data_IF_622214791503
#
_entry.id   IF_622214791503
#
_cell.length_a   1.000
_cell.length_b   1.000
_cell.length_c   1.000
_cell.angle_alpha   90.00
_cell.angle_beta   90.00
_cell.angle_gamma   90.00
#
_symmetry.space_group_name_H-M   'P 1'
#
loop_
_entity.id
_entity.type
_entity.pdbx_description
1 polymer ?
#
# COMPACT_ATOMS: atom_id res chain seq x y z
N UNK A 1 -18.54 13.88 35.79
CA UNK A 1 -17.85 14.26 35.77
C UNK A 1 -17.45 15.00 34.44
N UNK A 2 -17.33 15.65 33.50
CA UNK A 2 -17.34 16.34 31.91
C UNK A 2 -15.94 16.01 31.60
N UNK A 3 -15.87 15.62 30.50
CA UNK A 3 -14.73 15.50 29.91
C UNK A 3 -14.49 16.88 28.85
N UNK A 4 -13.13 17.17 29.45
CA UNK A 4 -12.53 18.16 29.02
C UNK A 4 -11.19 17.55 27.75
N UNK A 5 -11.84 17.63 26.81
CA UNK A 5 -10.52 17.20 25.82
C UNK A 5 -10.65 18.25 24.72
N UNK A 6 -10.24 19.08 24.01
CA UNK A 6 -9.69 19.95 23.33
C UNK A 6 -8.63 19.25 22.48
N UNK A 7 -9.12 18.02 21.81
CA UNK A 7 -7.98 17.57 20.93
C UNK A 7 -8.19 18.46 19.70
N UNK A 8 -7.09 19.74 19.40
CA UNK A 8 -7.12 20.39 18.33
C UNK A 8 -7.25 19.23 17.07
N UNK A 9 -7.86 19.60 16.38
CA UNK A 9 -8.31 18.85 15.19
C UNK A 9 -6.88 19.24 14.25
N UNK A 10 -6.12 18.75 13.60
CA UNK A 10 -5.01 18.77 12.55
C UNK A 10 -5.66 19.57 11.66
N UNK A 11 -5.17 20.65 11.07
CA UNK A 11 -5.87 21.15 10.12
C UNK A 11 -5.83 20.25 8.52
N UNK A 12 -6.74 20.06 7.99
CA UNK A 12 -6.30 19.00 6.47
C UNK A 12 -5.33 20.16 5.63
N UNK A 13 -5.10 21.24 5.80
CA UNK A 13 -4.20 22.00 5.34
C UNK A 13 -2.59 21.46 5.78
N UNK A 14 -3.03 21.40 6.87
CA UNK A 14 -1.58 20.63 7.53
C UNK A 14 -1.23 19.66 7.29
N UNK A 15 -2.33 18.32 7.22
CA UNK A 15 -2.25 16.75 6.68
C UNK A 15 -1.92 17.01 5.29
N UNK A 16 -2.36 18.06 4.52
CA UNK A 16 -1.68 18.19 2.48
C UNK A 16 -0.42 18.64 2.71
N UNK A 17 0.52 19.64 3.59
CA UNK A 17 1.47 19.85 3.41
C UNK A 17 2.38 18.61 4.31
N UNK A 18 2.34 17.91 5.02
CA UNK A 18 2.90 17.23 5.22
C UNK A 18 2.93 15.55 4.10
N UNK A 19 2.12 15.30 3.83
CA UNK A 19 1.34 14.65 2.54
C UNK A 19 2.76 15.67 1.15
N UNK A 20 2.74 16.54 1.13
CA UNK A 20 3.84 17.38 0.19
C UNK A 20 5.20 17.14 0.23
N UNK A 21 5.50 17.59 1.73
CA UNK A 21 7.04 17.11 2.38
C UNK A 21 7.39 16.07 1.86
N UNK A 22 6.71 15.04 2.14
CA UNK A 22 7.01 13.56 1.62
C UNK A 22 6.74 13.72 0.27
N UNK A 23 6.15 13.32 -0.49
CA UNK A 23 6.28 13.52 -1.89
C UNK A 23 7.79 14.22 -2.31
N UNK A 24 7.79 15.45 -2.37
CA UNK A 24 8.88 16.21 -2.95
C UNK A 24 10.54 15.57 -2.24
N UNK A 25 10.48 14.98 -0.81
CA UNK A 25 11.28 14.13 -0.49
C UNK A 25 11.92 13.10 -1.09
N UNK A 26 10.52 12.22 -1.30
CA UNK A 26 10.70 10.85 -1.90
C UNK A 26 11.39 11.07 -3.63
N UNK A 27 10.18 11.92 -3.82
CA UNK A 27 10.60 12.56 -5.47
C UNK A 27 11.91 12.86 -5.90
N UNK A 28 12.27 14.04 -5.33
CA UNK A 28 14.08 14.30 -5.44
C UNK A 28 15.21 13.72 -5.18
N UNK A 29 15.03 12.24 -4.03
CA UNK A 29 16.29 12.03 -3.60
C UNK A 29 16.27 10.38 -4.07
N UNK A 30 15.44 9.80 -4.14
CA UNK A 30 15.14 8.53 -4.77
C UNK A 30 15.04 8.44 -6.15
N UNK A 31 14.47 9.38 -7.13
CA UNK A 31 13.71 9.00 -8.26
C UNK A 31 14.59 9.20 -9.23
N UNK A 32 15.07 8.44 -10.09
CA UNK A 32 16.35 8.44 -11.31
C UNK A 32 15.50 7.69 -12.87
N UNK A 33 16.12 8.45 -13.71
CA UNK A 33 16.07 7.91 -15.31
C UNK A 33 16.54 6.63 -15.28
N UNK A 34 15.58 5.55 -16.25
CA UNK A 34 15.93 4.21 -16.11
C UNK A 34 17.37 3.97 -17.54
N UNK A 35 18.84 3.96 -17.03
CA UNK A 35 20.02 3.66 -18.03
C UNK A 35 19.90 5.63 -18.79
N UNK A 36 19.58 6.37 -18.15
CA UNK A 36 19.56 7.88 -18.65
C UNK A 36 18.52 7.70 -19.69
N UNK A 37 17.68 6.95 -20.15
CA UNK A 37 16.45 7.21 -20.90
C UNK A 37 15.61 7.99 -20.63
N UNK A 38 15.31 9.31 -21.45
CA UNK A 38 14.77 10.34 -20.97
C UNK A 38 13.06 9.90 -21.13
N UNK A 39 12.34 10.45 -20.86
CA UNK A 39 10.74 10.36 -20.19
C UNK A 39 10.84 8.79 -19.05
N UNK A 40 12.03 8.13 -18.72
CA UNK A 40 11.92 7.13 -17.75
C UNK A 40 11.94 7.16 -16.31
N UNK A 41 11.43 6.58 -15.44
CA UNK A 41 11.55 7.14 -14.31
C UNK A 41 11.87 5.81 -13.61
N UNK A 42 12.37 6.08 -12.23
CA UNK A 42 12.10 4.39 -11.32
C UNK A 42 12.90 5.08 -9.44
N UNK A 43 12.44 4.68 -9.08
CA UNK A 43 13.02 4.45 -7.55
C UNK A 43 14.09 3.65 -7.24
N UNK A 44 15.22 4.35 -6.98
CA UNK A 44 16.17 3.71 -6.15
C UNK A 44 16.01 3.04 -5.13
N UNK A 45 16.41 1.95 -5.10
CA UNK A 45 16.33 0.80 -3.77
C UNK A 45 16.88 1.80 -2.30
N UNK A 46 17.69 2.37 -2.58
CA UNK A 46 18.16 2.88 -1.25
C UNK A 46 18.78 4.12 -1.95
N UNK A 47 18.88 5.28 -0.27
CA UNK A 47 19.81 6.38 -0.80
C UNK A 47 20.69 6.41 0.60
N UNK A 48 22.09 7.21 0.66
CA UNK A 48 22.60 7.14 -0.76
C UNK A 48 23.19 5.85 -1.52
N UNK A 49 23.16 5.79 -2.53
CA UNK A 49 23.42 4.48 -3.45
C UNK A 49 24.55 3.82 -3.32
N UNK A 50 24.85 3.33 -2.10
CA UNK A 50 26.33 2.30 -1.98
C UNK A 50 26.45 1.01 -2.58
N UNK A 51 25.43 0.65 -3.54
CA UNK A 51 26.10 -0.27 -4.14
C UNK A 51 26.68 -0.31 -5.52
N UNK A 52 27.86 -1.34 -6.01
CA UNK A 52 28.26 -1.27 -6.70
C UNK A 52 27.23 -1.77 -7.92
N UNK A 53 27.66 -1.19 -9.28
CA UNK A 53 27.13 -1.58 -10.57
C UNK A 53 26.38 -2.64 -10.62
N UNK A 54 27.12 -3.92 -10.62
CA UNK A 54 26.42 -4.66 -10.99
C UNK A 54 25.13 -5.49 -9.77
N UNK A 55 25.03 -5.35 -8.70
CA UNK A 55 24.05 -4.86 -7.44
C UNK A 55 22.84 -4.53 -8.10
N UNK A 56 23.50 -3.12 -8.29
CA UNK A 56 22.29 -2.14 -8.96
C UNK A 56 21.72 -2.74 -9.72
N UNK A 57 22.03 -3.39 -10.67
CA UNK A 57 21.60 -4.27 -12.02
C UNK A 57 21.20 -5.81 -11.45
N UNK A 58 21.20 -6.48 -10.50
CA UNK A 58 20.74 -7.17 -10.44
C UNK A 58 19.67 -7.13 -9.20
N UNK A 59 20.09 -6.31 -8.30
CA UNK A 59 18.61 -6.37 -7.02
C UNK A 59 18.02 -4.87 -7.63
N UNK A 60 16.35 -5.21 -7.76
CA UNK A 60 15.52 -4.20 -8.13
C UNK A 60 14.62 -5.05 -7.56
N UNK A 61 13.35 -4.43 -6.75
CA UNK A 61 12.30 -4.57 -6.18
C UNK A 61 11.20 -3.82 -7.26
N UNK A 62 10.69 -4.94 -8.33
CA UNK A 62 9.36 -4.56 -9.27
C UNK A 62 8.00 -3.98 -8.26
N UNK A 63 8.05 -4.52 -7.10
CA UNK A 63 6.54 -4.40 -6.95
C UNK A 63 6.66 -2.95 -5.89
N UNK A 64 8.00 -2.45 -5.34
CA UNK A 64 8.22 -1.03 -4.71
C UNK A 64 7.68 -0.09 -5.97
N UNK A 65 7.89 -0.47 -7.25
CA UNK A 65 7.99 1.03 -8.28
C UNK A 65 6.39 0.83 -8.51
N UNK A 66 5.81 -0.72 -8.73
CA UNK A 66 4.07 -0.48 -8.33
C UNK A 66 3.77 0.65 -7.14
N UNK A 67 4.28 0.99 -6.08
CA UNK A 67 4.03 1.43 -4.76
C UNK A 67 4.32 2.69 -4.66
N UNK A 68 5.39 3.18 -5.19
CA UNK A 68 5.55 4.62 -5.48
C UNK A 68 4.86 5.42 -6.92
N UNK A 69 4.12 4.37 -7.86
CA UNK A 69 3.39 4.82 -8.83
C UNK A 69 1.84 4.89 -8.08
N UNK A 70 1.86 4.35 -7.17
CA UNK A 70 0.55 4.62 -6.11
C UNK A 70 0.49 6.05 -5.23
N UNK A 71 1.88 6.12 -4.98
CA UNK A 71 1.96 6.94 -4.05
C UNK A 71 2.25 8.52 -4.86
N UNK A 72 2.59 8.42 -6.13
CA UNK A 72 2.47 9.48 -6.72
C UNK A 72 1.34 9.94 -7.27
N UNK A 73 0.06 8.87 -7.52
CA UNK A 73 -1.11 9.18 -7.83
C UNK A 73 -2.04 9.02 -7.00
N UNK A 74 -1.01 9.38 -5.35
CA UNK A 74 -1.95 9.58 -4.11
C UNK A 74 -1.77 11.27 -4.30
N UNK A 75 -0.21 11.83 -4.60
CA UNK A 75 0.12 13.22 -4.40
C UNK A 75 -1.27 14.08 -5.68
N UNK A 76 -1.29 13.29 -7.06
CA UNK A 76 -2.33 13.76 -8.16
C UNK A 76 -3.87 13.78 -7.75
N UNK A 77 -3.91 12.87 -6.92
CA UNK A 77 -5.21 13.06 -6.68
C UNK A 77 -5.43 14.00 -5.56
N UNK A 78 -5.00 14.02 -4.99
CA UNK A 78 -4.69 15.44 -3.56
C UNK A 78 -4.45 16.25 -4.21
N UNK A 79 -3.64 16.70 -5.27
CA UNK A 79 -3.46 18.54 -6.16
C UNK A 79 -4.99 18.51 -7.14
N UNK A 80 -5.39 17.57 -7.34
CA UNK A 80 -7.17 17.42 -8.10
C UNK A 80 -8.07 17.83 -6.46
N UNK A 81 -8.23 17.32 -5.55
CA UNK A 81 -9.20 17.87 -4.95
C UNK A 81 -8.82 19.66 -4.17
N UNK A 82 -7.11 19.74 -4.39
CA UNK A 82 -6.99 21.38 -4.08
C UNK A 82 -7.47 22.13 -5.35
N UNK A 83 -7.27 21.78 -6.42
CA UNK A 83 -8.01 22.41 -7.11
C UNK A 83 -6.17 23.04 -8.01
N UNK A 84 -5.24 22.25 -7.43
CA UNK A 84 -4.10 22.80 -8.29
C UNK A 84 -4.03 21.51 -9.36
N UNK A 85 -4.46 22.23 -10.76
CA UNK A 85 -4.39 22.10 -11.82
C UNK A 85 -3.21 21.22 -12.28
N UNK A 86 -1.70 22.44 -11.71
CA UNK A 86 -0.41 21.91 -12.54
C UNK A 86 0.27 21.13 -12.00
N UNK A 87 -0.36 21.33 -10.67
CA UNK A 87 0.20 20.04 -9.94
C UNK A 87 0.08 18.77 -10.48
N UNK A 88 -1.71 18.63 -10.36
CA UNK A 88 -2.00 17.22 -11.15
C UNK A 88 -1.50 16.88 -12.04
N UNK A 89 -0.96 17.30 -13.58
CA UNK A 89 -0.48 17.57 -14.56
C UNK A 89 0.71 16.92 -14.24
N UNK A 90 1.50 18.04 -13.50
CA UNK A 90 2.80 17.14 -13.39
C UNK A 90 3.20 15.32 -12.50
N UNK A 91 2.21 15.31 -11.68
CA UNK A 91 2.02 14.08 -11.22
C UNK A 91 1.86 13.20 -12.02
N UNK A 92 0.53 13.33 -12.79
CA UNK A 92 -0.08 12.49 -14.14
C UNK A 92 1.24 12.09 -14.85
N UNK A 93 2.33 12.75 -15.45
CA UNK A 93 3.35 13.08 -16.07
C UNK A 93 4.37 12.18 -15.49
N UNK A 94 4.53 11.97 -14.16
CA UNK A 94 5.71 12.38 -13.16
C UNK A 94 5.02 10.37 -13.52
N UNK A 95 4.01 9.78 -13.07
CA UNK A 95 3.17 8.21 -13.18
C UNK A 95 3.21 7.75 -14.25
N UNK A 96 3.33 8.71 -15.46
CA UNK A 96 3.51 7.90 -16.64
C UNK A 96 5.00 7.31 -16.77
N UNK A 97 6.09 8.06 -16.49
CA UNK A 97 7.32 8.03 -16.05
C UNK A 97 7.46 6.89 -15.58
N UNK A 98 7.19 6.43 -14.75
CA UNK A 98 7.13 5.41 -13.59
C UNK A 98 6.84 4.47 -14.59
N UNK A 99 5.49 3.95 -15.16
CA UNK A 99 4.95 2.74 -16.15
C UNK A 99 6.21 3.06 -16.54
N UNK A 100 6.68 3.71 -17.91
CA UNK A 100 7.70 3.51 -18.81
C UNK A 100 8.59 3.05 -18.37
N UNK A 101 9.34 3.91 -17.16
CA UNK A 101 10.69 3.15 -16.20
C UNK A 101 10.67 1.41 -16.41
N UNK A 102 9.40 1.10 -15.64
CA UNK A 102 9.23 -0.22 -15.09
C UNK A 102 9.16 -1.29 -16.38
N UNK A 103 8.38 -0.50 -17.70
CA UNK A 103 8.62 -1.72 -18.70
C UNK A 103 9.98 -1.74 -19.49
N UNK A 104 10.76 -0.41 -19.12
CA UNK A 104 12.23 -0.34 -20.11
C UNK A 104 12.86 -1.06 -18.92
N UNK A 105 12.84 -1.22 -17.76
CA UNK A 105 13.92 -2.03 -16.91
C UNK A 105 13.93 -3.76 -17.00
N UNK A 106 12.16 -3.91 -16.89
CA UNK A 106 11.59 -4.96 -16.79
C UNK A 106 11.24 -5.91 -18.25
N UNK A 107 11.89 -5.16 -19.55
CA UNK A 107 11.87 -5.65 -21.10
C UNK A 107 10.07 -5.83 -20.82
N UNK A 108 8.99 -5.46 -20.62
CA UNK A 108 8.11 -5.70 -20.48
C UNK A 108 7.27 -5.44 -19.25
N UNK A 109 5.80 -5.86 -18.91
CA UNK A 109 5.19 -6.14 -17.90
C UNK A 109 4.66 -7.32 -17.27
N UNK A 110 5.31 -8.13 -17.79
CA UNK A 110 4.84 -9.51 -17.03
C UNK A 110 6.17 -9.99 -16.80
N UNK A 111 5.96 -10.32 -15.17
CA UNK A 111 6.64 -10.89 -14.06
C UNK A 111 6.19 -12.20 -13.51
N UNK A 112 7.40 -12.95 -12.80
CA UNK A 112 6.99 -14.42 -12.38
C UNK A 112 6.37 -14.51 -11.06
N UNK A 113 6.31 -13.12 -10.36
CA UNK A 113 5.82 -13.15 -9.37
C UNK A 113 4.10 -12.43 -9.73
N UNK A 114 3.00 -13.12 -9.31
CA UNK A 114 1.80 -12.79 -9.36
C UNK A 114 0.76 -12.09 -8.66
N UNK A 115 1.64 -11.88 -7.06
CA UNK A 115 1.04 -10.36 -6.39
C UNK A 115 1.90 -9.20 -7.52
N UNK A 116 3.32 -9.33 -7.70
CA UNK A 116 4.39 -8.33 -8.33
C UNK A 116 3.41 -7.86 -9.56
N UNK A 117 2.78 -7.97 -10.38
CA UNK A 117 1.95 -7.81 -11.05
C UNK A 117 0.55 -7.54 -10.95
N UNK A 118 -0.27 -8.06 -9.79
CA UNK A 118 -1.31 -7.58 -9.05
C UNK A 118 -1.66 -6.15 -8.61
N UNK A 119 -0.38 -5.75 -8.03
CA UNK A 119 -0.12 -4.70 -7.65
C UNK A 119 -0.09 -3.15 -8.26
N UNK A 120 1.23 -3.75 -10.06
CA UNK A 120 1.01 -3.02 -10.55
C UNK A 120 -0.62 -2.85 -11.79
N UNK A 121 -1.23 -3.80 -11.54
CA UNK A 121 -2.61 -3.67 -12.24
C UNK A 121 -3.25 -2.93 -11.78
N UNK A 122 -3.11 -2.45 -9.85
CA UNK A 122 -4.37 -1.94 -9.26
C UNK A 122 -3.28 -0.49 -9.80
N UNK A 123 -2.49 -0.53 -9.42
CA UNK A 123 -1.50 0.98 -9.78
C UNK A 123 -1.77 1.23 -11.00
N UNK A 124 -1.91 1.18 -12.32
CA UNK A 124 -2.21 1.67 -13.78
C UNK A 124 -3.59 1.53 -13.64
N UNK A 125 -4.43 0.58 -13.20
CA UNK A 125 -5.91 1.28 -12.92
C UNK A 125 -6.02 2.08 -12.44
N UNK A 126 -5.32 2.84 -10.98
CA UNK A 126 -5.75 3.93 -10.40
C UNK A 126 -5.03 5.35 -11.20
N UNK A 127 -4.00 5.26 -12.05
CA UNK A 127 -3.53 5.64 -12.99
C UNK A 127 -4.51 6.53 -14.25
N UNK A 128 -4.93 5.49 -14.97
CA UNK A 128 -6.13 5.43 -15.89
C UNK A 128 -7.44 6.39 -15.27
N UNK A 129 -7.72 6.13 -13.95
CA UNK A 129 -9.01 6.66 -13.40
C UNK A 129 -8.22 8.13 -13.46
N UNK A 130 -7.03 8.37 -12.59
CA UNK A 130 -6.57 9.95 -12.86
C UNK A 130 -6.08 10.45 -13.67
N UNK A 131 -5.88 10.10 -15.19
CA UNK A 131 -6.03 10.57 -16.30
C UNK A 131 -7.63 11.07 -16.35
N UNK A 132 -8.60 10.26 -16.73
CA UNK A 132 -9.67 10.53 -16.70
C UNK A 132 -10.20 11.71 -15.95
N UNK A 133 -9.66 11.89 -14.97
CA UNK A 133 -10.03 12.77 -14.17
C UNK A 133 -9.86 14.42 -14.43
N UNK A 134 -8.41 14.04 -14.99
CA UNK A 134 -7.87 15.02 -15.35
C UNK A 134 -7.96 15.23 -16.54
N UNK A 135 -7.69 15.00 -17.52
CA UNK A 135 -7.82 14.98 -18.98
C UNK A 135 -9.46 14.75 -19.59
N UNK A 136 -10.08 13.98 -19.06
CA UNK A 136 -11.11 13.82 -19.67
C UNK A 136 -11.07 12.56 -20.53
N UNK A 137 -9.74 11.76 -20.46
CA UNK A 137 -9.86 10.36 -21.62
C UNK A 137 -8.73 9.60 -20.17
N UNK A 138 -9.22 8.61 -20.83
CA UNK A 138 -8.09 7.53 -20.70
C UNK A 138 -6.50 7.42 -21.28
N UNK A 139 -5.67 6.66 -20.30
CA UNK A 139 -4.49 6.82 -20.56
C UNK A 139 -3.77 5.53 -20.76
N UNK A 140 -3.40 5.60 -22.35
CA UNK A 140 -3.08 4.81 -22.90
C UNK A 140 -2.00 3.81 -22.35
N UNK A 141 -0.74 4.61 -21.66
CA UNK A 141 -0.23 3.48 -21.70
C UNK A 141 -0.71 2.57 -20.19
N UNK A 142 -1.15 3.17 -19.54
CA UNK A 142 -1.82 2.55 -18.31
C UNK A 142 -3.11 1.24 -19.33
N UNK A 143 -3.94 1.13 -20.03
CA UNK A 143 -4.80 0.56 -20.47
C UNK A 143 -3.88 -0.35 -21.43
N UNK A 144 -2.86 -0.69 -22.24
CA UNK A 144 -1.48 -1.72 -22.53
C UNK A 144 -1.44 -2.26 -21.16
N UNK A 145 -0.68 -1.83 -20.32
CA UNK A 145 -0.41 -2.10 -19.08
C UNK A 145 -0.95 -3.12 -18.27
N UNK A 146 -2.17 -2.36 -18.09
CA UNK A 146 -3.13 -3.26 -17.49
C UNK A 146 -3.85 -4.15 -18.56
N UNK A 147 -4.03 -4.37 -19.39
CA UNK A 147 -4.37 -5.38 -20.54
C UNK A 147 -3.11 -6.84 -20.66
N UNK A 148 -2.53 -6.37 -20.20
CA UNK A 148 -1.06 -7.41 -20.30
C UNK A 148 -0.61 -7.81 -18.95
N UNK A 149 -1.09 -7.13 -17.69
CA UNK A 149 -1.23 -7.74 -16.52
C UNK A 149 -2.32 -8.58 -16.31
N UNK A 150 -3.56 -8.02 -16.80
CA UNK A 150 -4.59 -8.73 -16.35
C UNK A 150 -4.96 -10.45 -17.15
N UNK A 151 -4.29 -10.43 -18.17
CA UNK A 151 -4.36 -11.69 -19.24
C UNK A 151 -3.43 -12.52 -18.30
N UNK A 152 -2.54 -12.19 -17.87
CA UNK A 152 -1.68 -13.01 -17.15
C UNK A 152 -2.05 -13.03 -15.63
N UNK A 153 -2.72 -12.15 -14.99
CA UNK A 153 -3.23 -12.60 -13.58
C UNK A 153 -4.40 -13.80 -14.25
N UNK A 154 -4.86 -14.03 -15.20
CA UNK A 154 -5.76 -14.89 -15.73
C UNK A 154 -4.73 -16.28 -15.39
N UNK A 155 -3.55 -16.12 -15.43
CA UNK A 155 -3.09 -17.47 -15.68
C UNK A 155 -2.41 -18.13 -14.54
N UNK A 156 -2.43 -16.95 -13.22
CA UNK A 156 -2.23 -17.77 -12.33
C UNK A 156 -3.44 -18.05 -11.04
N UNK A 157 -4.38 -18.28 -11.68
CA UNK A 157 -5.53 -18.38 -10.57
C UNK A 157 -5.79 -20.26 -10.88
N UNK A 158 -5.75 -20.67 -9.20
CA UNK A 158 -5.62 -21.85 -9.42
C UNK A 158 -6.90 -22.92 -9.43
N UNK A 159 -6.58 -23.83 -9.54
CA UNK A 159 -7.91 -24.99 -10.01
C UNK A 159 -8.77 -25.08 -8.64
N UNK A 160 -7.92 -24.97 -7.67
CA UNK A 160 -8.23 -25.38 -6.34
C UNK A 160 -8.94 -24.48 -5.30
N UNK A 161 -8.84 -22.96 -6.48
CA UNK A 161 -9.21 -21.68 -5.56
C UNK A 161 -7.74 -21.23 -5.22
N UNK A 162 -8.07 -19.50 -5.13
CA UNK A 162 -7.03 -18.71 -4.80
C UNK A 162 -6.13 -18.05 -5.72
N UNK A 163 -4.78 -17.40 -5.36
CA UNK A 163 -3.67 -17.25 -6.61
C UNK A 163 -2.28 -17.89 -6.40
N UNK A 164 -1.94 -18.66 -7.06
CA UNK A 164 -0.28 -18.56 -6.97
C UNK A 164 0.33 -18.22 -6.90
N UNK A 165 1.56 -18.09 -6.06
CA UNK A 165 2.46 -16.79 -5.47
C UNK A 165 3.44 -16.52 -6.89
N UNK A 166 4.10 -17.53 -7.12
CA UNK A 166 4.62 -17.66 -8.63
C UNK A 166 4.23 -18.78 -9.79
N UNK A 167 5.09 -18.23 -11.03
CA UNK A 167 4.75 -19.04 -12.19
C UNK A 167 5.60 -20.63 -12.04
N UNK A 168 6.76 -20.53 -10.81
CA UNK A 168 7.60 -21.47 -10.56
C UNK A 168 7.05 -22.16 -9.11
N UNK A 169 6.00 -21.44 -8.67
CA UNK A 169 6.08 -22.07 -7.16
C UNK A 169 4.18 -22.41 -7.16
N UNK A 170 3.17 -23.30 -7.97
CA UNK A 170 2.11 -23.03 -8.52
C UNK A 170 1.17 -23.68 -7.37
N UNK A 171 1.64 -24.46 -6.79
CA UNK A 171 0.99 -24.84 -5.10
C UNK A 171 1.03 -24.40 -3.88
N UNK A 172 1.81 -23.11 -3.94
CA UNK A 172 1.76 -21.93 -3.21
C UNK A 172 0.73 -21.13 -3.72
N UNK A 173 -0.26 -21.25 -2.74
CA UNK A 173 -1.11 -19.84 -2.78
C UNK A 173 -1.25 -19.16 -1.17
N UNK A 174 -1.24 -17.71 -1.85
CA UNK A 174 -0.99 -16.90 -1.16
C UNK A 174 -1.94 -15.61 -0.68
N UNK A 175 -2.16 -14.47 0.77
CA UNK A 175 -3.22 -13.91 0.39
C UNK A 175 -2.55 -12.87 -0.26
N UNK A 176 -1.01 -12.69 -0.43
CA UNK A 176 -0.65 -11.54 -1.00
C UNK A 176 -0.80 -11.53 -2.32
N UNK A 177 -0.78 -12.60 -3.21
CA UNK A 177 -1.32 -12.74 -4.64
C UNK A 177 -2.81 -12.96 -4.19
N UNK A 178 -3.37 -13.06 -3.89
CA UNK A 178 -4.66 -13.66 -4.05
C UNK A 178 -6.10 -12.06 -4.09
N UNK A 179 -5.20 -11.58 -2.60
CA UNK A 179 -6.38 -10.36 -2.18
C UNK A 179 -6.29 -9.25 -3.52
N UNK A 180 -4.84 -8.62 -3.79
CA UNK A 180 -4.72 -7.98 -4.91
C UNK A 180 -5.47 -8.10 -6.39
N UNK A 181 -5.12 -9.49 -6.64
CA UNK A 181 -5.97 -10.17 -7.63
C UNK A 181 -7.39 -9.86 -7.61
N UNK A 182 -7.99 -10.67 -6.72
CA UNK A 182 -9.30 -10.52 -6.40
C UNK A 182 -9.66 -8.51 -6.61
N UNK A 183 -9.25 -7.54 -5.94
CA UNK A 183 -9.72 -6.39 -6.20
C UNK A 183 -9.30 -6.07 -7.26
N UNK A 184 -8.12 -6.46 -7.80
CA UNK A 184 -7.65 -5.81 -9.74
C UNK A 184 -9.13 -6.61 -10.87
N UNK A 185 -9.35 -7.63 -10.22
CA UNK A 185 -10.49 -8.54 -10.98
C UNK A 185 -12.27 -7.25 -10.76
N UNK A 186 -12.58 -7.24 -9.70
CA UNK A 186 -13.32 -6.64 -9.12
C UNK A 186 -13.72 -5.16 -9.89
N UNK A 187 -12.60 -4.17 -9.67
CA UNK A 187 -12.31 -2.93 -9.95
C UNK A 187 -12.47 -3.07 -11.67
N UNK A 188 -12.43 -4.38 -12.30
CA UNK A 188 -13.19 -4.11 -14.02
C UNK A 188 -14.07 -4.77 -14.29
N UNK A 189 -14.73 -5.05 -12.87
CA UNK A 189 -15.96 -5.95 -13.24
C UNK A 189 -16.25 -7.22 -13.57
N UNK A 190 -15.14 -7.68 -12.92
CA UNK A 190 -15.27 -9.59 -13.22
C UNK A 190 -15.43 -9.53 -11.64
N UNK A 191 -16.65 -9.81 -11.20
CA UNK A 191 -17.27 -9.88 -9.65
C UNK A 191 -16.85 -11.25 -9.45
N UNK A 192 -17.37 -12.15 -10.58
CA UNK A 192 -17.29 -13.52 -10.04
C UNK A 192 -16.31 -14.37 -9.89
N UNK A 193 -15.09 -13.87 -9.96
CA UNK A 193 -14.00 -13.92 -10.35
C UNK A 193 -13.36 -13.54 -9.01
N UNK A 194 -13.74 -12.23 -8.90
CA UNK A 194 -13.14 -11.58 -7.42
C UNK A 194 -13.99 -12.53 -6.51
N UNK A 195 -15.07 -12.93 -5.97
CA UNK A 195 -15.91 -13.04 -5.71
C UNK A 195 -15.47 -15.02 -5.15
N UNK A 196 -14.76 -16.07 -5.81
CA UNK A 196 -14.68 -16.93 -6.05
C UNK A 196 -13.03 -16.54 -4.84
N UNK A 197 -11.78 -15.53 -5.30
CA UNK A 197 -10.97 -15.55 -5.02
C UNK A 197 -11.20 -14.99 -3.31
N UNK A 198 -12.24 -14.11 -2.79
CA UNK A 198 -12.82 -13.88 -1.86
C UNK A 198 -13.06 -15.07 -0.79
N UNK A 199 -13.84 -15.80 -1.51
CA UNK A 199 -14.58 -17.64 -0.76
C UNK A 199 -13.17 -18.21 -0.33
N UNK A 200 -12.00 -18.41 -1.23
CA UNK A 200 -11.34 -19.06 -1.10
C UNK A 200 -10.10 -18.29 0.38
N UNK A 201 -10.17 -17.19 0.33
CA UNK A 201 -9.42 -15.92 1.55
C UNK A 201 -10.10 -16.99 2.47
N UNK A 202 -11.63 -16.43 2.63
CA UNK A 202 -12.91 -16.68 4.04
C UNK A 202 -12.77 -18.25 4.22
N UNK A 203 -12.46 -19.48 3.40
CA UNK A 203 -12.36 -20.74 3.48
C UNK A 203 -11.30 -20.78 4.13
N UNK A 204 -9.76 -20.52 3.96
CA UNK A 204 -8.69 -21.47 3.98
C UNK A 204 -7.35 -20.59 4.93
N UNK A 205 -7.51 -19.02 4.60
CA UNK A 205 -6.75 -18.01 5.62
C UNK A 205 -7.33 -17.49 6.60
N UNK A 206 -8.48 -17.44 6.95
CA UNK A 206 -9.33 -16.56 7.94
C UNK A 206 -8.89 -17.31 9.29
N UNK A 207 -8.57 -16.75 10.18
CA UNK A 207 -8.33 -16.92 11.03
C UNK A 207 -9.60 -16.37 12.40
N UNK A 208 -10.57 -17.31 12.76
CA UNK A 208 -11.76 -16.48 13.36
C UNK A 208 -11.40 -16.58 14.50
N UNK A 209 -10.02 -16.72 15.41
CA UNK A 209 -9.85 -16.38 16.73
C UNK A 209 -8.92 -14.44 16.92
N UNK A 210 -8.18 -14.52 15.60
CA UNK A 210 -7.53 -13.42 15.64
C UNK A 210 -8.31 -12.23 14.88
N UNK A 211 -9.17 -12.59 13.91
CA UNK A 211 -10.18 -11.57 13.25
C UNK A 211 -8.93 -11.31 12.28
N UNK A 212 -7.88 -11.84 11.81
CA UNK A 212 -7.06 -11.77 10.81
C UNK A 212 -6.71 -12.57 9.57
N UNK A 213 -6.31 -12.33 8.55
CA UNK A 213 -5.97 -13.22 7.48
C UNK A 213 -4.47 -13.83 7.71
N UNK A 214 -4.31 -15.05 7.34
CA UNK A 214 -2.65 -16.21 7.22
C UNK A 214 -2.06 -15.29 5.81
N UNK A 215 -0.69 -15.78 5.89
CA UNK A 215 -0.06 -15.63 4.56
C UNK A 215 -0.13 -16.52 3.54
N UNK A 216 -0.21 -17.81 3.34
CA UNK A 216 -0.79 -18.84 2.38
C UNK A 216 -0.76 -19.85 2.53
N UNK A 217 -1.10 -20.71 1.94
CA UNK A 217 -1.11 -22.21 2.24
C UNK A 217 -0.60 -22.92 0.79
N UNK A 218 0.32 -24.31 1.61
CA UNK A 218 0.27 -25.25 0.18
C UNK A 218 -0.46 -26.50 -0.29
N UNK A 219 -1.17 -25.87 -1.56
CA UNK A 219 -2.25 -26.61 -2.08
C UNK A 219 -1.64 -28.03 -3.45
N UNK A 220 -1.56 -29.02 -2.35
CA UNK A 220 -1.47 -30.39 -3.27
C UNK A 220 -2.53 -30.72 -3.75
N UNK A 221 -2.08 -31.85 -4.86
CA UNK A 221 -3.22 -32.19 -6.02
C UNK A 221 -4.18 -33.15 -5.38
N UNK A 222 -3.71 -33.50 -4.24
CA UNK A 222 -4.56 -34.24 -3.26
C UNK A 222 -5.37 -33.63 -2.34
N UNK A 223 -5.12 -32.45 -2.02
CA UNK A 223 -5.93 -31.12 -1.22
C UNK A 223 -7.48 -30.83 -2.53
N UNK A 224 -7.45 -31.43 -3.03
CA UNK A 224 -8.62 -31.00 -4.50
C UNK A 224 -9.54 -31.06 -3.03
N UNK A 225 -10.19 -29.83 -2.72
CA UNK A 225 -11.83 -29.25 -2.04
C UNK A 225 -12.75 -30.24 -3.27
N UNK A 226 -12.59 -31.40 -3.16
CA UNK A 226 -13.75 -32.25 -4.05
C UNK A 226 -15.15 -32.20 -3.56
N UNK A 227 -16.15 -31.14 -3.90
CA UNK A 227 -17.61 -31.55 -3.35
C UNK A 227 -18.10 -32.58 -4.46
N UNK A 228 -17.53 -33.67 -3.50
CA UNK A 228 -17.83 -35.11 -4.12
C UNK A 228 -19.50 -35.51 -3.14
N UNK A 229 -19.98 -36.37 -3.86
CA UNK A 229 -21.81 -36.58 -2.85
C UNK A 229 -21.60 -36.67 -1.65
N UNK A 230 -20.10 -37.20 -0.90
CA UNK A 230 -20.28 -36.92 0.29
C UNK A 230 -19.90 -35.83 1.09
N UNK A 231 -19.67 -34.75 0.42
CA UNK A 231 -19.81 -33.25 1.23
C UNK A 231 -18.03 -32.68 1.67
N UNK A 232 -17.80 -31.57 1.62
CA UNK A 232 -16.11 -30.90 1.81
C UNK A 232 -15.69 -31.73 3.09
N UNK A 233 -14.29 -32.41 2.13
CA UNK A 233 -13.43 -32.95 3.40
C UNK A 233 -12.45 -32.18 3.94
N UNK A 234 -12.57 -31.97 4.91
CA UNK A 234 -11.58 -31.59 5.91
C UNK A 234 -10.11 -31.52 5.31
N UNK A 235 -9.28 -31.49 4.67
CA UNK A 235 -8.03 -31.86 4.22
C UNK A 235 -7.21 -30.66 5.09
N UNK A 236 -6.38 -31.40 6.10
CA UNK A 236 -5.39 -30.13 6.58
C UNK A 236 -4.31 -29.88 5.62
N UNK A 237 -4.83 -28.36 5.51
CA UNK A 237 -4.16 -27.20 4.51
C UNK A 237 -2.50 -27.22 5.40
N UNK A 238 -1.39 -27.02 4.48
CA UNK A 238 -0.37 -26.69 5.15
C UNK A 238 -0.68 -24.88 4.79
N UNK A 239 -0.74 -23.98 6.01
CA UNK A 239 -0.65 -22.89 5.93
C UNK A 239 -0.08 -22.56 6.96
N UNK A 240 0.58 -21.38 6.25
CA UNK A 240 1.33 -20.32 6.73
C UNK A 240 0.98 -19.78 7.19
N UNK A 241 0.94 -19.49 8.67
CA UNK A 241 0.07 -19.24 9.61
C UNK A 241 0.76 -17.43 9.92
N UNK A 242 2.05 -17.03 9.13
CA UNK A 242 2.28 -15.41 9.82
C UNK A 242 1.46 -14.74 9.16
N UNK A 243 1.73 -13.38 10.06
CA UNK A 243 0.38 -12.09 9.96
C UNK A 243 1.12 -11.02 9.63
N UNK A 244 0.84 -10.38 8.29
CA UNK A 244 1.09 -9.46 7.75
C UNK A 244 0.08 -8.22 7.69
N UNK A 245 0.92 -6.84 7.83
CA UNK A 245 -0.63 -5.53 7.94
C UNK A 245 -1.27 -5.58 6.53
N UNK A 246 0.05 -5.90 5.62
CA UNK A 246 -0.49 -5.53 4.33
C UNK A 246 -1.59 -6.40 3.37
N UNK A 247 -1.28 -7.77 3.90
CA UNK A 247 -2.77 -8.84 3.75
C UNK A 247 -4.02 -8.71 4.36
N UNK A 248 -3.87 -8.11 5.46
CA UNK A 248 -5.17 -7.75 5.94
C UNK A 248 -5.49 -6.40 5.23
N UNK A 249 -4.92 -5.49 4.76
CA UNK A 249 -5.28 -4.28 4.26
C UNK A 249 -6.11 -4.45 2.74
N UNK A 250 -5.31 -5.24 1.98
CA UNK A 250 -5.79 -5.51 0.68
C UNK A 250 -7.29 -6.49 0.61
N UNK A 251 -7.23 -7.64 1.65
CA UNK A 251 -8.47 -8.16 1.68
C UNK A 251 -9.72 -7.62 2.02
N UNK A 252 -9.24 -5.89 3.52
CA UNK A 252 -10.27 -5.50 3.61
C UNK A 252 -10.90 -4.78 2.21
N UNK A 253 -9.94 -4.44 1.44
CA UNK A 253 -10.26 -3.65 0.39
C UNK A 253 -10.90 -4.14 -0.68
N UNK A 254 -10.86 -5.54 -0.83
CA UNK A 254 -11.51 -6.55 -1.37
C UNK A 254 -13.06 -7.02 -1.02
N UNK A 255 -13.53 -7.08 -0.17
CA UNK A 255 -14.69 -6.94 0.84
C UNK A 255 -15.29 -6.04 0.82
N UNK A 256 -14.92 -4.83 0.61
CA UNK A 256 -15.66 -3.23 0.37
C UNK A 256 -15.59 -3.21 -0.94
N UNK A 257 -14.57 -3.40 -1.68
CA UNK A 257 -15.20 -3.06 -3.40
C UNK A 257 -16.14 -4.23 -3.88
N UNK A 258 -16.26 -5.65 -3.28
CA UNK A 258 -17.03 -6.63 -3.52
C UNK A 258 -18.89 -6.33 -2.93
N UNK A 259 -18.93 -5.65 -1.91
CA UNK A 259 -19.79 -5.19 -1.20
C UNK A 259 -20.73 -4.20 -1.84
N UNK A 260 -19.74 -2.98 -2.40
CA UNK A 260 -20.21 -1.89 -3.19
C UNK A 260 -21.02 -2.50 -4.90
N UNK A 261 -20.57 -3.37 -5.49
CA UNK A 261 -21.59 -4.02 -6.15
C UNK A 261 -22.59 -4.42 -6.58
N UNK A 262 -23.31 -3.97 -7.48
CA UNK A 262 -24.77 -4.60 -7.83
C UNK A 262 -24.95 -6.29 -8.18
N UNK A 263 -24.21 -6.40 -8.20
CA UNK A 263 -24.10 -7.86 -8.41
C UNK A 263 -24.03 -8.67 -7.52
N UNK A 264 -24.14 -7.93 -6.04
CA UNK A 264 -23.94 -9.04 -5.04
C UNK A 264 -24.81 -8.81 -4.23
N UNK A 265 -25.93 -10.03 -3.63
CA UNK A 265 -27.29 -10.43 -3.21
C UNK A 265 -26.70 -9.66 -1.44
N UNK A 266 -28.06 -8.83 -1.23
CA UNK A 266 -28.06 -8.37 0.20
C UNK A 266 -27.37 -9.34 1.44
N UNK A 267 -27.57 -10.54 1.25
CA UNK A 267 -27.41 -11.50 2.28
C UNK A 267 -25.87 -11.63 2.35
N UNK A 268 -25.18 -11.39 0.93
CA UNK A 268 -23.79 -11.72 0.93
C UNK A 268 -23.32 -10.58 0.75
N UNK A 269 -23.72 -9.36 0.92
CA UNK A 269 -23.09 -7.86 0.61
C UNK A 269 -23.19 -7.85 2.65
N UNK A 270 -23.84 -8.55 3.35
CA UNK A 270 -23.81 -8.04 4.82
C UNK A 270 -22.64 -9.28 5.09
N UNK A 271 -22.77 -10.30 4.88
CA UNK A 271 -21.45 -10.96 5.06
C UNK A 271 -20.14 -10.03 5.06
N UNK A 272 -19.93 -9.83 3.56
CA UNK A 272 -18.88 -8.94 3.85
C UNK A 272 -18.51 -8.03 4.41
N UNK A 273 -19.70 -7.00 4.73
CA UNK A 273 -19.39 -5.89 5.48
C UNK A 273 -19.18 -6.57 7.10
N UNK A 274 -19.70 -7.15 7.58
CA UNK A 274 -19.91 -8.26 8.83
C UNK A 274 -18.17 -9.00 8.91
N UNK A 275 -17.54 -9.03 7.67
CA UNK A 275 -16.27 -9.73 7.95
C UNK A 275 -15.35 -8.55 7.83
N UNK A 276 -15.75 -7.18 7.21
CA UNK A 276 -14.34 -6.36 7.29
C UNK A 276 -14.70 -5.31 8.49
N UNK A 277 -15.95 -5.37 9.01
CA UNK A 277 -15.39 -5.20 10.76
C UNK A 277 -14.84 -6.09 11.61
N UNK A 278 -15.12 -6.73 11.70
CA UNK A 278 -14.28 -7.91 12.35
C UNK A 278 -12.84 -8.12 11.71
N UNK A 279 -12.54 -7.83 10.70
CA UNK A 279 -10.74 -7.56 10.53
C UNK A 279 -10.36 -6.27 11.22
N UNK A 280 -11.17 -5.23 10.98
CA UNK A 280 -10.99 -3.72 11.62
C UNK A 280 -10.55 -4.13 13.11
N UNK A 281 -11.45 -4.62 13.58
CA UNK A 281 -11.01 -5.15 15.38
C UNK A 281 -10.52 -6.14 15.27
N UNK A 282 -9.84 -7.04 14.35
CA UNK A 282 -8.62 -7.90 14.74
C UNK A 282 -7.50 -7.18 14.59
N UNK A 283 -7.31 -6.29 13.26
CA UNK A 283 -6.01 -5.09 12.90
C UNK A 283 -6.04 -4.46 14.61
N UNK A 284 -7.17 -3.72 15.05
CA UNK A 284 -6.76 -3.25 16.53
C UNK A 284 -6.12 -4.13 17.80
N UNK A 285 -6.87 -5.19 17.69
CA UNK A 285 -6.45 -6.00 19.15
C UNK A 285 -5.25 -6.60 18.32
N UNK A 286 -4.65 -6.58 17.35
CA UNK A 286 -3.01 -7.44 17.11
C UNK A 286 -2.30 -7.26 16.05
N UNK A 287 -2.74 -6.11 15.50
CA UNK A 287 -1.59 -4.78 14.89
C UNK A 287 -1.76 -3.30 14.63
N UNK A 288 -1.72 -2.68 16.42
CA UNK A 288 -1.74 -1.84 17.13
C UNK A 288 -1.06 -2.21 18.18
N UNK A 289 -0.96 -0.90 18.55
CA UNK A 289 -0.15 -0.84 20.51
C UNK A 289 -0.77 0.51 20.67
N UNK A 290 -1.27 1.26 22.12
CA UNK A 290 -1.50 2.35 22.20
C UNK A 290 -0.21 3.08 22.57
N UNK A 291 0.32 4.22 21.75
CA UNK A 291 1.64 4.68 21.82
C UNK A 291 1.29 6.42 22.77
N UNK A 292 2.23 7.07 23.30
CA UNK A 292 2.58 7.99 24.17
C UNK A 292 2.93 9.09 23.40
N UNK A 293 2.68 9.90 22.89
CA UNK A 293 2.63 10.72 21.87
C UNK A 293 3.48 12.16 23.04
N UNK A 294 4.51 13.37 22.34
CA UNK A 294 5.17 14.21 22.87
C UNK A 294 4.80 14.77 23.88
N UNK A 295 3.30 15.41 23.49
CA UNK A 295 2.64 16.12 23.92
C UNK A 295 1.88 14.98 25.38
N UNK A 296 1.86 14.36 25.49
CA UNK A 296 1.38 13.43 26.51
C UNK A 296 -0.21 12.83 26.01
N UNK A 297 -0.10 12.81 24.87
CA UNK A 297 -2.01 12.61 24.66
C UNK A 297 -1.14 10.66 24.04
N UNK A 298 -2.58 9.87 24.30
CA UNK A 298 -2.00 8.14 23.97
C UNK A 298 -3.41 8.09 22.19
N UNK A 299 -2.68 7.46 21.67
CA UNK A 299 -3.93 6.95 20.22
C UNK A 299 -3.54 5.75 19.99
N UNK A 300 -4.15 5.03 18.82
CA UNK A 300 -3.41 3.82 18.69
C UNK A 300 -2.87 3.98 17.53
N UNK A 301 -1.60 3.10 17.17
CA UNK A 301 -0.67 3.47 15.91
C UNK A 301 -0.74 2.06 15.82
N UNK A 302 -0.46 1.70 14.09
CA UNK A 302 -0.45 0.18 13.95
C UNK A 302 1.42 -0.06 13.82
N UNK A 303 1.63 -1.35 13.99
CA UNK A 303 2.73 -2.12 13.97
C UNK A 303 3.02 -1.81 12.80
N UNK A 304 4.70 -1.90 12.96
CA UNK A 304 5.08 -1.62 11.40
C UNK A 304 6.99 -2.22 11.15
N UNK A 305 7.23 -3.05 9.77
CA UNK A 305 8.12 -3.59 9.93
C UNK A 305 9.28 -2.61 10.14
N UNK A 306 10.38 -3.67 9.95
CA UNK A 306 12.26 -2.88 10.09
C UNK A 306 12.68 -2.56 9.21
N UNK A 307 12.49 -3.41 7.81
CA UNK A 307 13.80 -2.80 6.41
C UNK A 307 12.89 -3.70 5.81
N UNK A 308 13.48 -3.67 4.37
CA UNK A 308 13.31 -4.57 3.00
C UNK A 308 11.85 -4.44 2.88
N UNK A 309 11.43 -5.12 2.15
CA UNK A 309 10.02 -5.34 2.25
C UNK A 309 9.04 -4.95 3.18
N UNK A 310 9.32 -5.84 4.43
CA UNK A 310 8.57 -5.33 5.64
C UNK A 310 8.05 -4.24 5.80
N UNK A 311 9.18 -3.52 5.21
CA UNK A 311 8.85 -1.73 5.87
C UNK A 311 7.69 -1.27 4.39
N UNK A 312 7.25 -1.88 3.37
CA UNK A 312 6.20 -1.44 2.79
C UNK A 312 4.74 -1.72 3.25
N UNK A 313 4.90 -3.22 4.04
CA UNK A 313 3.49 -3.28 4.64
C UNK A 313 2.18 -2.71 5.10
N UNK A 314 2.71 -1.91 6.08
CA UNK A 314 1.40 -1.48 6.89
C UNK A 314 1.36 -0.15 6.36
N UNK A 315 2.03 0.21 5.42
CA UNK A 315 1.40 1.85 4.28
C UNK A 315 0.59 1.32 3.37
N UNK A 316 0.33 -0.27 2.97
CA UNK A 316 -0.53 -0.60 2.07
C UNK A 316 -1.89 -0.45 3.17
N UNK A 317 -1.56 -0.99 4.15
CA UNK A 317 -2.95 -1.46 5.21
C UNK A 317 -3.45 -0.22 5.52
N UNK A 318 -2.68 0.93 5.89
CA UNK A 318 -3.34 2.40 6.17
C UNK A 318 -4.04 3.17 4.89
N UNK A 319 -3.48 2.64 3.90
CA UNK A 319 -4.17 2.90 2.54
C UNK A 319 -5.85 2.99 2.81
N UNK A 320 -5.82 1.43 2.68
CA UNK A 320 -7.49 0.89 2.59
C UNK A 320 -7.78 0.82 4.09
N UNK A 321 -7.29 1.21 4.75
CA UNK A 321 -7.72 1.87 6.47
C UNK A 321 -8.65 2.96 6.26
N UNK A 322 -8.14 3.72 5.07
CA UNK A 322 -8.78 5.24 5.13
C UNK A 322 -9.53 4.94 4.35
N UNK A 323 -9.83 4.10 3.00
CA UNK A 323 -10.78 3.84 2.25
C UNK A 323 -12.12 3.24 3.29
N UNK A 324 -11.77 2.45 4.45
CA UNK A 324 -12.66 1.90 5.02
C UNK A 324 -13.54 2.64 5.86
N UNK A 325 -12.84 3.74 6.19
CA UNK A 325 -13.14 5.06 7.48
C UNK A 325 -13.80 5.99 6.51
N UNK A 326 -14.01 6.09 4.90
CA UNK A 326 -14.71 7.47 4.29
C UNK A 326 -15.89 6.04 4.11
N UNK A 327 -16.17 4.59 4.03
CA UNK A 327 -17.23 3.69 3.69
C UNK A 327 -18.72 4.34 4.24
N UNK A 328 -19.66 4.52 3.71
CA UNK A 328 -20.54 4.54 4.44
C UNK A 328 -21.49 3.28 4.55
N UNK A 329 -20.92 2.47 3.53
CA UNK A 329 -21.56 1.02 4.73
C UNK A 329 -21.17 0.45 5.54
N UNK A 330 -20.63 0.82 5.98
CA UNK A 330 -19.48 0.49 7.38
C UNK A 330 -20.40 1.00 8.71
N UNK A 331 -20.53 0.36 9.51
CA UNK A 331 -21.21 0.87 10.94
C UNK A 331 -20.35 2.05 11.54
N UNK A 332 -20.97 2.91 12.17
CA UNK A 332 -19.83 4.63 12.56
C UNK A 332 -18.64 4.02 13.35
N UNK A 333 -18.87 3.13 14.29
CA UNK A 333 -17.68 2.32 14.98
C UNK A 333 -17.08 1.98 14.92
N UNK A 334 -16.64 0.74 13.35
CA UNK A 334 -15.78 0.48 12.60
C UNK A 334 -15.05 1.78 11.54
N UNK A 335 -15.36 2.64 11.15
CA UNK A 335 -15.42 3.82 10.65
C UNK A 335 -14.32 4.51 11.65
N UNK A 336 -14.65 4.67 12.52
CA UNK A 336 -13.96 5.47 13.90
C UNK A 336 -12.65 4.61 14.19
N UNK A 337 -13.12 3.31 14.14
CA UNK A 337 -11.55 2.72 14.40
C UNK A 337 -10.74 2.64 13.30
N UNK A 338 -11.12 2.67 12.05
CA UNK A 338 -10.00 2.19 11.11
C UNK A 338 -9.54 4.34 11.00
N UNK A 339 -10.37 5.35 10.83
CA UNK A 339 -9.90 6.33 11.05
C UNK A 339 -8.76 6.84 12.29
N UNK A 340 -9.23 6.41 13.38
CA UNK A 340 -8.01 6.76 14.92
C UNK A 340 -7.25 5.70 14.10
N UNK A 341 -6.77 4.67 13.38
CA UNK A 341 -5.64 4.34 13.10
C UNK A 341 -4.96 4.64 12.23
N UNK A 342 -5.27 5.59 11.27
CA UNK A 342 -4.67 5.90 9.78
C UNK A 342 -4.02 7.38 10.79
N UNK A 343 -5.20 8.26 11.33
CA UNK A 343 -4.85 9.83 12.27
C UNK A 343 -3.05 9.15 13.30
N UNK A 344 -3.45 8.15 14.33
CA UNK A 344 -2.31 8.07 14.83
C UNK A 344 -1.05 7.38 14.29
N UNK A 345 -1.33 6.54 13.04
CA UNK A 345 -0.02 5.84 12.69
C UNK A 345 0.39 7.39 11.68
N UNK A 346 -0.66 7.92 11.02
CA UNK A 346 0.07 9.43 10.20
C UNK A 346 0.95 10.31 11.01
N UNK A 347 0.38 10.18 12.38
CA UNK A 347 1.24 11.18 13.68
C UNK A 347 2.24 10.71 14.16
N UNK A 348 2.41 9.95 14.07
CA UNK A 348 3.76 8.60 14.24
C UNK A 348 4.57 9.06 13.75
N UNK A 349 4.27 8.65 12.42
CA UNK A 349 4.94 8.96 11.30
C UNK A 349 5.58 10.80 10.81
N UNK A 350 5.01 11.05 11.43
CA UNK A 350 5.20 12.85 11.19
C UNK A 350 6.30 13.28 12.34
N UNK A 351 5.61 12.98 13.28
CA UNK A 351 6.54 13.13 14.48
C UNK A 351 7.88 12.27 14.78
N UNK A 352 8.15 11.06 14.39
CA UNK A 352 9.38 10.44 14.43
C UNK A 352 10.21 10.56 13.51
N UNK A 353 9.75 11.73 12.28
CA UNK A 353 10.70 12.18 11.11
C UNK A 353 11.93 12.95 11.58
N UNK A 354 13.02 12.77 10.70
CA UNK A 354 14.43 13.23 10.81
C UNK A 354 13.98 14.65 8.96
N UNK A 355 14.36 16.03 9.78
CA UNK A 355 14.45 16.61 8.43
C UNK A 355 16.27 17.11 8.44
N UNK A 356 16.32 17.22 7.15
CA UNK A 356 18.00 18.27 7.03
C UNK A 356 17.88 18.93 5.73
N UNK A 357 18.67 19.70 4.86
CA UNK A 357 19.00 20.74 3.84
C UNK A 357 19.99 19.51 3.38
N UNK A 358 19.77 19.02 2.15
CA UNK A 358 20.18 18.05 1.19
C UNK A 358 21.83 19.40 0.48
N UNK A 359 21.75 19.93 0.52
CA UNK A 359 22.80 21.11 -0.10
C UNK A 359 23.61 21.68 1.12
N UNK A 360 23.51 21.11 2.04
CA UNK A 360 24.37 22.02 3.56
C UNK A 360 25.45 21.69 2.82
N UNK A 361 26.13 22.31 2.98
CA UNK A 361 27.70 22.62 2.70
C UNK A 361 28.78 21.55 3.80
N UNK A 362 28.68 20.58 4.15
CA UNK A 362 28.66 19.87 5.34
C UNK A 362 30.63 19.86 5.81
N UNK A 363 30.92 19.94 4.59
CA UNK A 363 32.49 20.05 4.36
C UNK A 363 33.15 21.52 4.99
N UNK A 364 32.31 22.52 5.01
CA UNK A 364 32.64 24.09 5.59
C UNK A 364 33.17 23.97 7.21
N UNK A 365 33.67 24.70 7.81
CA UNK A 365 33.81 24.45 9.06
C UNK A 365 32.59 26.13 9.92
N UNK A 366 32.30 24.85 11.00
CA UNK A 366 31.27 25.89 11.51
C UNK A 366 29.96 25.67 10.93
N UNK A 367 29.83 24.77 10.05
CA UNK A 367 28.08 24.26 9.80
C UNK A 367 27.06 23.37 10.61
N UNK A 368 26.26 24.11 10.93
CA UNK A 368 25.69 23.26 12.14
C UNK A 368 24.54 22.19 10.84
N UNK A 369 25.06 20.89 11.53
CA UNK A 369 23.86 19.90 10.53
C UNK A 369 22.54 19.71 10.58
N UNK A 370 21.91 20.76 11.37
CA UNK A 370 20.63 20.93 11.21
C UNK A 370 19.99 21.96 11.06
N UNK A 371 20.79 22.70 10.25
CA UNK A 371 20.87 24.15 9.73
C UNK A 371 19.70 23.61 8.95
N UNK A 372 18.71 24.25 8.21
CA UNK A 372 18.10 24.51 6.71
C UNK A 372 18.11 25.73 5.97
N UNK A 373 19.02 25.76 4.72
CA UNK A 373 19.31 27.04 4.48
C UNK A 373 18.24 27.13 3.48
N UNK A 374 18.02 26.05 2.28
CA UNK A 374 17.33 25.78 1.26
C UNK A 374 16.11 25.43 1.35
N UNK A 375 16.52 24.16 1.37
CA UNK A 375 15.36 23.14 1.32
C UNK A 375 15.20 21.94 2.28
N UNK A 376 14.55 22.25 2.99
CA UNK A 376 14.41 20.80 4.10
C UNK A 376 13.99 19.71 3.08
N UNK A 377 14.59 18.37 3.56
CA UNK A 377 14.45 17.09 3.18
C UNK A 377 14.00 16.18 4.38
N UNK A 378 12.35 15.33 4.11
CA UNK A 378 12.24 14.27 5.28
C UNK A 378 12.72 13.03 4.64
N UNK A 379 13.17 11.90 6.03
CA UNK A 379 13.98 10.92 6.44
C UNK A 379 12.15 10.61 7.21
N UNK A 380 12.20 9.37 6.93
CA UNK A 380 10.92 8.54 7.45
C UNK A 380 11.62 7.24 8.19
N UNK A 381 10.88 6.61 9.51
CA UNK A 381 11.56 5.59 10.26
C UNK A 381 10.81 4.87 9.45
N UNK A 382 11.51 3.57 8.91
CA UNK A 382 10.50 2.40 9.01
C UNK A 382 9.67 1.78 9.73
N UNK A 383 9.76 2.13 11.17
CA UNK A 383 9.03 1.84 12.43
C UNK A 383 8.14 3.02 13.13
N UNK A 384 6.86 2.80 12.94
CA UNK A 384 6.32 4.19 13.20
C UNK A 384 6.26 4.39 14.22
N UNK A 385 6.69 3.72 15.38
CA UNK A 385 6.48 4.01 17.24
C UNK A 385 8.04 4.43 17.73
N UNK A 386 9.31 4.35 16.64
CA UNK A 386 10.65 5.13 16.65
C UNK A 386 10.82 6.07 15.75
N UNK A 387 11.77 6.87 16.72
CA UNK A 387 12.11 8.05 15.61
C UNK A 387 13.24 7.55 14.65
N UNK A 388 13.03 8.22 13.58
CA UNK A 388 14.17 8.07 12.26
C UNK A 388 15.64 7.97 12.77
N UNK A 389 16.22 8.89 14.13
CA UNK A 389 17.30 9.27 14.99
C UNK A 389 17.63 7.78 14.97
N UNK A 390 16.44 6.63 15.73
CA UNK A 390 16.99 5.81 16.18
C UNK A 390 16.67 4.61 15.57
N UNK A 391 15.76 4.42 14.45
CA UNK A 391 15.65 3.29 13.66
C UNK A 391 16.59 3.15 12.42
N UNK A 392 17.14 4.58 11.98
CA UNK A 392 18.38 4.47 11.10
C UNK A 392 19.68 4.74 11.58
N UNK A 393 20.30 3.56 10.94
CA UNK A 393 21.79 3.47 11.87
C UNK A 393 22.50 4.50 10.73
N UNK A 394 23.25 5.66 11.40
CA UNK A 394 24.18 6.46 10.89
C UNK A 394 25.37 5.91 10.00
N UNK A 395 25.24 6.44 8.53
CA UNK A 395 26.14 6.17 7.73
C UNK A 395 25.79 4.83 6.53
N UNK A 396 24.62 4.37 7.29
CA UNK A 396 24.12 3.26 6.63
C UNK A 396 22.83 4.44 5.55
N UNK A 397 22.65 3.39 4.39
CA UNK A 397 22.00 3.64 3.40
C UNK A 397 20.20 3.59 3.92
N UNK A 398 19.69 4.34 3.25
CA UNK A 398 18.10 4.16 3.63
C UNK A 398 17.24 3.55 2.45
N UNK A 399 16.36 2.57 2.67
CA UNK A 399 15.37 1.64 1.90
C UNK A 399 14.43 2.40 1.55
N UNK A 400 14.12 2.65 0.26
CA UNK A 400 13.01 3.50 -0.29
C UNK A 400 11.66 2.36 0.03
N UNK A 401 11.21 1.34 0.69
CA UNK A 401 10.08 1.01 1.08
C UNK A 401 9.65 1.68 1.98
N UNK A 402 10.42 1.46 3.95
CA UNK A 402 10.01 2.72 4.77
C UNK A 402 9.78 4.07 4.48
N UNK A 403 10.35 4.85 3.09
CA UNK A 403 9.72 5.68 2.66
C UNK A 403 8.56 5.99 1.99
N UNK A 404 8.30 5.16 1.52
CA UNK A 404 6.94 5.14 0.84
C UNK A 404 5.53 4.29 1.63
N UNK A 405 6.03 3.56 2.55
CA UNK A 405 5.57 3.40 3.54
C UNK A 405 4.98 4.91 4.67
N UNK A 406 5.83 5.70 4.80
CA UNK A 406 5.32 7.38 5.24
C UNK A 406 4.85 8.05 4.26
N UNK A 407 5.18 7.99 3.13
CA UNK A 407 4.39 9.01 2.67
C UNK A 407 3.04 8.12 2.09
N UNK A 408 2.73 6.97 1.58
CA UNK A 408 1.51 6.19 2.06
C UNK A 408 0.43 6.85 2.82
N UNK A 409 1.10 6.90 4.18
CA UNK A 409 0.73 6.72 5.67
C UNK A 409 -0.08 7.91 5.57
N UNK A 410 0.83 9.41 5.27
CA UNK A 410 0.41 10.90 5.26
C UNK A 410 -0.60 10.93 3.71
N UNK A 411 -0.19 10.48 2.81
CA UNK A 411 -1.37 10.49 1.89
C UNK A 411 -2.89 10.35 2.24
N UNK A 412 -2.80 9.48 2.92
CA UNK A 412 -4.35 8.22 3.30
C UNK A 412 -4.73 9.70 4.55
N UNK A 413 -4.12 9.98 5.61
CA UNK A 413 -4.38 11.26 6.55
C UNK A 413 -4.88 12.43 5.93
N UNK A 414 -4.19 12.55 4.92
CA UNK A 414 -4.41 13.72 3.93
C UNK A 414 -5.99 13.40 3.51
N UNK A 415 -6.00 12.15 2.91
CA UNK A 415 -7.44 12.19 2.07
C UNK A 415 -8.39 11.95 3.17
N UNK A 416 -8.44 11.47 3.97
CA UNK A 416 -9.17 11.42 5.16
C UNK A 416 -10.00 13.06 5.91
N UNK A 417 -8.60 13.90 5.91
CA UNK A 417 -8.82 14.94 6.05
C UNK A 417 -9.79 16.50 5.31
N UNK A 418 -9.64 15.76 3.91
CA UNK A 418 -10.28 16.63 2.85
C UNK A 418 -11.64 16.47 3.02
N UNK A 419 -12.36 14.98 3.58
CA UNK A 419 -13.32 14.56 3.33
C UNK A 419 -14.39 14.77 4.54
N UNK A 420 -13.78 14.90 6.05
CA UNK A 420 -14.65 15.85 6.82
C UNK A 420 -14.41 16.80 7.27
#
# INVERSE_FOLDING_TARGET
MTSNHPSETVPSAEHAQRASRAADSILSRYTRRVFGVPGTLLGAVQMPESRGLGARFAEWHYWWQAHLLDCIIDAGERAVREGDTEQAQNMLATARSVVRGIHTRNLGFANDFYDDMAWLALAVGRLNRLSKTITGASDVTAQDAGSVLLERLNTGLHSCGGMSWSKGKRDFCNTPATAPAALAFARIGQIKTAQNLMSWLNDVLWDGDRMLYFDGANLRPQDVMVDDVTGRRDVPLDVERNIYTYNQGTTLAVLLTLAESSEISDERREEYLLRAERLIVGIVKNLSEDFEFSDGSHHLVLHSGSDGDGALFTGILVRYLAQAAMSTMLSPEARSLASALVYGSARAVWEGRREFDPTLPLNEPGIDPNEIRDRAVAIFSPKFTVSARDALAAGKPVELSGQLQAWMTLEAAARLSAED
#
